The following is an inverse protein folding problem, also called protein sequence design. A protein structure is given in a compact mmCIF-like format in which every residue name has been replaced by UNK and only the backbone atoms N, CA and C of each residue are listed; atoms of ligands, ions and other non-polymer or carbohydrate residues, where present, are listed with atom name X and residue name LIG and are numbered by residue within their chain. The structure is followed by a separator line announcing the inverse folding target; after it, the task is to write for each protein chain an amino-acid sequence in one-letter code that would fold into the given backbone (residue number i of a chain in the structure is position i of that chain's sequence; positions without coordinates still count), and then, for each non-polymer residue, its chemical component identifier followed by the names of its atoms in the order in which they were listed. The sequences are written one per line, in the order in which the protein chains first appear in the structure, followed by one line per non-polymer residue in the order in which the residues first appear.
data_IF_667041703868
#
_entry.id   IF_667041703868
#
_cell.length_a   1.000
_cell.length_b   1.000
_cell.length_c   1.000
_cell.angle_alpha   90.00
_cell.angle_beta   90.00
_cell.angle_gamma   90.00
#
_symmetry.space_group_name_H-M   'P 1'
#
loop_
_entity.id
_entity.type
_entity.pdbx_description
1 polymer ?
#
# COMPACT_ATOMS: atom_id res chain seq x y z
N UNK A 1 -32.10 -35.86 -22.18
CA UNK A 1 -31.18 -35.76 -23.30
C UNK A 1 -31.74 -33.90 -23.43
N UNK A 2 -31.28 -33.39 -23.02
CA UNK A 2 -31.33 -32.25 -24.24
C UNK A 2 -30.38 -30.92 -23.33
N UNK A 3 -29.23 -30.88 -24.16
CA UNK A 3 -27.76 -30.40 -23.63
C UNK A 3 -27.83 -28.63 -24.02
N UNK A 4 -28.15 -28.10 -23.44
CA UNK A 4 -29.04 -26.10 -23.63
C UNK A 4 -27.17 -25.89 -24.08
N UNK A 5 -27.09 -25.80 -25.35
CA UNK A 5 -25.85 -24.60 -26.46
C UNK A 5 -25.86 -23.59 -26.28
N UNK A 6 -25.09 -23.18 -24.74
CA UNK A 6 -24.96 -21.30 -24.31
C UNK A 6 -24.08 -20.97 -25.74
N UNK A 7 -24.36 -20.27 -26.30
CA UNK A 7 -23.66 -19.56 -27.62
C UNK A 7 -22.98 -18.59 -27.34
N UNK A 8 -21.89 -18.45 -27.29
CA UNK A 8 -20.51 -17.42 -26.66
C UNK A 8 -21.29 -16.26 -27.36
N UNK A 9 -21.44 -15.51 -27.20
CA UNK A 9 -21.53 -13.80 -27.49
C UNK A 9 -20.22 -13.47 -27.97
N UNK A 10 -19.36 -13.63 -29.57
CA UNK A 10 -18.04 -12.87 -29.44
C UNK A 10 -18.50 -11.42 -29.17
N UNK A 11 -17.65 -10.38 -28.50
CA UNK A 11 -17.23 -8.98 -28.45
C UNK A 11 -16.64 -8.90 -29.87
N UNK A 12 -17.09 -7.45 -29.81
CA UNK A 12 -16.47 -7.47 -31.18
C UNK A 12 -15.17 -6.72 -31.14
N UNK A 13 -13.67 -7.38 -32.08
CA UNK A 13 -12.45 -7.21 -32.12
C UNK A 13 -11.94 -5.67 -31.92
N UNK A 14 -11.39 -4.68 -30.69
CA UNK A 14 -11.04 -3.66 -31.01
C UNK A 14 -10.04 -3.36 -31.90
N UNK A 15 -9.79 -2.27 -32.40
CA UNK A 15 -8.85 -2.09 -33.59
C UNK A 15 -7.47 -1.90 -32.78
N UNK A 16 -7.08 -1.55 -31.61
CA UNK A 16 -6.07 -1.73 -30.87
C UNK A 16 -5.22 -3.05 -30.69
N UNK A 17 -6.88 -3.95 -30.33
CA UNK A 17 -6.02 -5.27 -30.40
C UNK A 17 -6.04 -6.02 -31.36
N UNK A 18 -6.62 -5.73 -32.83
CA UNK A 18 -6.07 -6.02 -33.42
C UNK A 18 -5.17 -5.37 -34.30
N UNK A 19 -4.40 -4.67 -33.63
CA UNK A 19 -3.28 -4.04 -33.86
C UNK A 19 -2.22 -4.30 -32.97
N UNK A 20 -2.18 -4.86 -32.16
CA UNK A 20 -1.23 -5.66 -31.07
C UNK A 20 -1.21 -7.17 -31.63
N UNK A 21 -2.21 -7.96 -32.20
CA UNK A 21 -1.82 -8.78 -32.73
C UNK A 21 -1.23 -9.09 -34.25
N UNK A 22 -1.37 -7.87 -34.75
CA UNK A 22 -0.64 -7.44 -36.14
C UNK A 22 0.73 -7.54 -36.11
N UNK A 23 1.13 -6.32 -35.16
CA UNK A 23 2.86 -5.97 -34.57
C UNK A 23 3.31 -6.78 -34.10
N UNK A 24 2.86 -8.28 -33.30
CA UNK A 24 3.19 -9.35 -32.61
C UNK A 24 3.32 -10.09 -33.77
N UNK A 25 2.36 -10.35 -34.23
CA UNK A 25 2.70 -11.50 -35.40
C UNK A 25 3.48 -11.07 -36.58
N UNK A 26 3.58 -10.02 -36.97
CA UNK A 26 4.87 -9.46 -37.89
C UNK A 26 6.19 -9.36 -37.25
N UNK A 27 6.39 -9.02 -35.81
CA UNK A 27 7.21 -9.21 -35.22
C UNK A 27 7.94 -11.15 -35.35
N UNK A 28 7.12 -11.93 -34.69
CA UNK A 28 7.10 -13.09 -35.41
C UNK A 28 7.40 -13.45 -36.60
N UNK A 29 7.15 -13.10 -37.42
CA UNK A 29 7.30 -13.65 -38.91
C UNK A 29 8.61 -12.92 -39.34
N UNK A 30 9.04 -11.84 -38.98
CA UNK A 30 10.42 -11.49 -38.98
C UNK A 30 11.55 -12.06 -38.34
N UNK A 31 11.12 -12.88 -37.06
CA UNK A 31 11.93 -13.34 -36.45
C UNK A 31 12.08 -15.04 -37.23
N UNK A 32 11.05 -15.67 -37.57
CA UNK A 32 11.52 -16.81 -38.25
C UNK A 32 12.21 -16.27 -39.52
N UNK A 33 11.92 -15.11 -40.26
CA UNK A 33 12.58 -15.16 -41.71
C UNK A 33 13.76 -14.46 -41.21
N UNK A 34 14.80 -14.02 -40.37
CA UNK A 34 15.90 -14.02 -39.53
C UNK A 34 16.68 -14.94 -39.92
N UNK A 35 15.94 -16.08 -39.40
CA UNK A 35 16.41 -17.78 -39.51
C UNK A 35 16.74 -17.93 -40.79
N UNK A 36 16.67 -17.41 -41.78
CA UNK A 36 16.32 -17.58 -43.01
C UNK A 36 17.88 -17.70 -43.25
N UNK A 37 18.74 -19.16 -43.88
CA UNK A 37 20.10 -19.47 -44.38
C UNK A 37 20.40 -18.40 -45.64
N UNK A 38 19.25 -17.94 -46.88
CA UNK A 38 19.78 -17.57 -47.53
C UNK A 38 19.79 -16.04 -47.87
N UNK A 39 19.55 -15.47 -46.54
CA UNK A 39 19.82 -13.78 -46.34
C UNK A 39 20.93 -13.15 -46.04
N UNK A 40 21.71 -12.39 -46.65
CA UNK A 40 22.42 -11.71 -46.28
C UNK A 40 22.76 -11.34 -45.05
N UNK A 41 23.95 -11.31 -43.91
CA UNK A 41 24.01 -10.67 -42.65
C UNK A 41 23.35 -9.22 -42.59
N UNK A 42 23.66 -8.24 -43.36
CA UNK A 42 23.31 -6.66 -43.75
C UNK A 42 21.15 -6.97 -43.59
N UNK A 43 20.81 -7.76 -44.68
CA UNK A 43 19.62 -8.07 -44.24
C UNK A 43 19.02 -8.33 -43.12
N UNK A 44 19.56 -9.44 -42.48
CA UNK A 44 19.10 -10.16 -41.33
C UNK A 44 18.91 -9.14 -39.81
N UNK A 45 19.89 -7.85 -40.17
CA UNK A 45 20.20 -6.79 -39.35
C UNK A 45 18.64 -6.17 -39.01
N UNK A 46 18.58 -6.09 -40.52
CA UNK A 46 17.86 -5.25 -40.98
C UNK A 46 16.13 -5.69 -40.45
N UNK A 47 15.51 -6.65 -41.06
CA UNK A 47 14.87 -7.86 -40.49
C UNK A 47 14.97 -7.98 -38.74
N UNK A 48 15.92 -8.29 -38.19
CA UNK A 48 15.52 -7.87 -36.69
C UNK A 48 15.67 -6.75 -35.98
N UNK A 49 16.51 -5.82 -36.15
CA UNK A 49 16.31 -4.23 -36.04
C UNK A 49 14.32 -4.16 -36.33
N UNK A 50 13.53 -4.28 -37.38
CA UNK A 50 12.62 -4.32 -37.93
C UNK A 50 11.39 -5.42 -36.32
N UNK A 51 11.80 -6.28 -36.52
CA UNK A 51 11.02 -7.15 -35.29
C UNK A 51 11.05 -6.58 -33.82
N UNK A 52 12.28 -6.55 -33.57
CA UNK A 52 12.57 -5.56 -32.20
C UNK A 52 11.49 -3.90 -32.52
N UNK A 53 11.58 -3.40 -33.48
CA UNK A 53 11.12 -2.25 -33.24
C UNK A 53 9.42 -2.92 -33.12
N UNK A 54 8.69 -3.27 -34.01
CA UNK A 54 7.30 -4.17 -33.89
C UNK A 54 7.12 -4.59 -32.33
N UNK A 55 7.60 -5.62 -31.68
CA UNK A 55 7.64 -6.10 -29.96
C UNK A 55 7.76 -4.76 -29.17
N UNK A 56 8.26 -3.19 -29.11
CA UNK A 56 8.54 -2.27 -29.19
C UNK A 56 6.67 -1.41 -29.33
N UNK A 57 6.68 -1.55 -30.41
CA UNK A 57 5.52 -0.61 -30.80
C UNK A 57 4.56 -1.46 -29.96
N UNK A 58 4.56 -2.89 -29.92
CA UNK A 58 3.33 -4.13 -29.31
C UNK A 58 3.31 -3.57 -27.72
N UNK A 59 4.26 -3.50 -27.15
CA UNK A 59 4.38 -3.22 -25.62
C UNK A 59 3.96 -1.39 -25.18
N UNK A 60 4.34 -0.81 -26.43
CA UNK A 60 4.00 0.35 -25.86
C UNK A 60 2.85 0.61 -26.41
N UNK A 61 1.84 -0.14 -27.24
CA UNK A 61 0.39 0.20 -26.81
C UNK A 61 -0.29 -0.57 -26.26
N UNK A 62 0.16 -1.66 -25.44
CA UNK A 62 -0.39 -2.26 -24.80
C UNK A 62 -0.47 -1.51 -23.12
N UNK A 63 0.89 -0.53 -22.90
CA UNK A 63 1.36 0.55 -21.79
C UNK A 63 1.00 1.87 -22.00
N UNK A 64 0.09 2.15 -23.26
CA UNK A 64 -0.84 3.27 -23.54
C UNK A 64 0.44 4.46 -23.81
N UNK A 65 1.80 4.28 -24.00
CA UNK A 65 2.89 5.31 -24.64
C UNK A 65 2.40 5.78 -25.70
N UNK A 66 2.00 6.16 -26.53
CA UNK A 66 2.11 6.35 -27.96
C UNK A 66 0.54 7.57 -27.77
N UNK A 67 1.83 8.55 -28.09
CA UNK A 67 1.39 9.96 -28.08
C UNK A 67 -0.40 9.91 -28.82
N UNK A 68 -0.90 9.60 -29.38
CA UNK A 68 -2.67 9.31 -29.88
C UNK A 68 -3.40 8.40 -29.01
N UNK A 69 -3.09 8.13 -27.72
CA UNK A 69 -4.23 7.55 -26.71
C UNK A 69 -4.85 8.53 -26.14
N UNK A 70 -5.42 9.44 -26.77
CA UNK A 70 -5.63 10.33 -26.31
C UNK A 70 -7.58 10.04 -26.42
N UNK A 71 -8.06 8.84 -26.62
CA UNK A 71 -8.97 8.49 -27.39
C UNK A 71 -9.26 6.91 -26.96
N UNK A 72 -8.96 6.27 -26.20
CA UNK A 72 -10.55 5.64 -25.24
C UNK A 72 -10.71 5.21 -23.98
N UNK A 73 -11.45 6.10 -23.46
CA UNK A 73 -11.78 5.69 -22.22
C UNK A 73 -13.40 4.85 -22.04
N UNK A 74 -13.67 3.94 -22.32
CA UNK A 74 -14.82 3.05 -22.43
C UNK A 74 -14.25 2.03 -21.20
N UNK A 75 -14.88 2.69 -19.89
CA UNK A 75 -16.33 2.34 -19.66
C UNK A 75 -16.58 1.16 -19.80
N UNK A 76 -16.57 0.28 -18.31
CA UNK A 76 -17.36 -0.80 -17.98
C UNK A 76 -19.13 -0.97 -18.94
N UNK A 77 -19.46 -1.37 -19.63
CA UNK A 77 -20.71 -1.96 -19.67
C UNK A 77 -21.38 -2.56 -18.96
N UNK A 78 -22.00 -1.95 -17.57
CA UNK A 78 -23.02 -2.38 -16.95
C UNK A 78 -24.27 -2.71 -17.66
N UNK A 79 -24.90 -3.89 -17.82
CA UNK A 79 -26.38 -3.78 -19.07
C UNK A 79 -27.45 -3.31 -18.13
N UNK A 80 -28.14 -2.44 -18.82
CA UNK A 80 -28.94 -1.52 -18.39
C UNK A 80 -29.92 -2.56 -18.31
N UNK A 81 -30.96 -2.61 -17.37
CA UNK A 81 -32.13 -2.92 -17.39
C UNK A 81 -32.75 -1.23 -17.39
N UNK A 82 -34.06 -1.24 -17.24
CA UNK A 82 -34.38 0.20 -17.95
C UNK A 82 -35.50 0.37 -16.85
N UNK A 83 -34.81 1.97 -16.40
CA UNK A 83 -35.47 2.75 -16.46
C UNK A 83 -36.63 2.53 -15.02
N UNK A 84 -35.90 2.80 -13.94
CA UNK A 84 -36.82 3.94 -12.70
C UNK A 84 -35.97 4.69 -12.13
N UNK A 85 -35.81 6.00 -12.01
CA UNK A 85 -35.57 6.67 -10.88
C UNK A 85 -34.99 5.85 -9.65
N UNK A 86 -33.61 6.83 -9.09
CA UNK A 86 -33.32 6.99 -7.96
C UNK A 86 -32.05 7.50 -8.26
N UNK A 87 -31.82 9.11 -8.30
CA UNK A 87 -30.43 8.91 -7.89
C UNK A 87 -29.89 9.50 -6.31
N UNK A 88 -29.74 8.29 -6.15
CA UNK A 88 -29.19 7.95 -4.07
C UNK A 88 -28.99 6.41 -4.47
N UNK A 89 -27.50 6.46 -4.65
CA UNK A 89 -26.85 5.51 -3.90
C UNK A 89 -25.09 5.28 -4.21
N UNK A 90 -24.82 5.94 -3.23
CA UNK A 90 -23.15 6.00 -3.22
C UNK A 90 -21.98 4.60 -3.39
N UNK A 91 -21.43 4.35 -4.57
CA UNK A 91 -20.21 4.08 -4.67
C UNK A 91 -19.14 4.09 -3.53
N UNK A 92 -19.62 2.87 -2.97
CA UNK A 92 -18.16 3.51 -1.39
C UNK A 92 -16.89 3.55 -1.65
N UNK A 93 -16.03 4.67 -1.09
CA UNK A 93 -14.47 4.21 -1.93
C UNK A 93 -13.80 2.78 -1.26
N UNK A 94 -14.28 1.86 -0.78
CA UNK A 94 -13.31 0.61 -0.63
C UNK A 94 -13.20 -0.39 -1.94
N UNK A 95 -14.05 -0.42 -2.58
CA UNK A 95 -13.79 -1.57 -3.12
C UNK A 95 -12.97 -1.25 -4.44
N UNK A 96 -12.84 0.39 -4.73
CA UNK A 96 -12.12 1.06 -5.85
C UNK A 96 -10.30 0.65 -5.13
N UNK A 97 -10.07 0.71 -3.57
CA UNK A 97 -8.85 0.37 -3.15
C UNK A 97 -8.24 -0.77 -3.02
N UNK A 98 -9.04 -1.42 -2.77
CA UNK A 98 -8.96 -3.39 -3.14
C UNK A 98 -8.27 -3.84 -4.10
N UNK A 99 -8.86 -2.97 -4.85
CA UNK A 99 -8.69 -3.83 -6.37
C UNK A 99 -7.49 -2.91 -7.10
N UNK A 100 -6.93 -1.66 -6.47
CA UNK A 100 -6.06 -0.63 -6.53
C UNK A 100 -4.82 -1.43 -5.92
N UNK A 101 -5.25 -2.27 -4.93
CA UNK A 101 -3.94 -2.91 -4.07
C UNK A 101 -3.69 -4.23 -4.22
N UNK A 102 -4.60 -5.40 -5.03
CA UNK A 102 -4.65 -6.22 -5.67
C UNK A 102 -3.41 -6.03 -6.64
N UNK A 103 -4.24 -5.11 -8.03
CA UNK A 103 -3.10 -4.53 -8.87
C UNK A 103 -1.97 -4.40 -8.47
N UNK A 104 -1.52 -3.28 -7.87
CA UNK A 104 -0.38 -3.22 -7.63
C UNK A 104 0.43 -4.34 -6.97
N UNK A 105 0.23 -5.44 -5.77
CA UNK A 105 0.43 -6.27 -5.25
C UNK A 105 1.55 -7.23 -6.28
N UNK A 106 0.32 -7.64 -7.28
CA UNK A 106 0.54 -8.73 -8.72
C UNK A 106 1.73 -8.38 -9.34
N UNK A 107 2.01 -6.98 -9.98
CA UNK A 107 2.88 -6.24 -10.72
C UNK A 107 4.38 -6.43 -10.28
N UNK A 108 4.55 -6.67 -9.44
CA UNK A 108 6.34 -6.56 -8.78
C UNK A 108 6.97 -7.74 -8.91
N UNK A 109 6.50 -9.10 -8.71
CA UNK A 109 7.32 -9.61 -9.15
C UNK A 109 7.39 -10.71 -10.98
N UNK A 110 6.20 -9.93 -11.24
CA UNK A 110 5.98 -10.56 -12.72
C UNK A 110 7.00 -9.24 -13.17
N UNK A 111 7.10 -7.93 -13.07
CA UNK A 111 7.65 -6.89 -13.53
C UNK A 111 8.96 -7.09 -13.11
N UNK A 112 9.13 -7.93 -12.11
CA UNK A 112 10.96 -8.16 -11.95
C UNK A 112 10.94 -8.89 -12.68
N UNK A 113 10.77 -10.77 -12.81
CA UNK A 113 10.84 -11.57 -13.68
C UNK A 113 10.88 -10.90 -14.72
N UNK A 114 10.24 -10.26 -15.70
CA UNK A 114 9.91 -9.67 -16.61
C UNK A 114 11.20 -9.01 -17.56
N UNK A 115 11.09 -8.12 -16.48
CA UNK A 115 12.63 -7.14 -16.64
C UNK A 115 13.81 -7.61 -16.25
N UNK A 116 14.23 -8.60 -15.48
CA UNK A 116 15.50 -8.88 -15.61
C UNK A 116 15.47 -10.25 -16.91
N UNK A 117 14.43 -10.69 -17.01
CA UNK A 117 15.14 -11.80 -18.22
C UNK A 117 15.14 -10.85 -19.28
N UNK A 118 13.97 -9.68 -19.70
CA UNK A 118 14.33 -8.65 -21.10
C UNK A 118 15.85 -8.08 -21.11
N UNK A 119 16.54 -7.80 -20.06
CA UNK A 119 17.56 -7.11 -19.83
C UNK A 119 18.83 -8.49 -19.96
N UNK A 120 18.83 -9.52 -19.43
CA UNK A 120 19.55 -10.82 -19.50
C UNK A 120 19.89 -11.08 -21.33
N UNK A 121 18.58 -10.99 -21.90
CA UNK A 121 18.37 -11.39 -23.19
C UNK A 121 18.69 -10.45 -24.26
N UNK A 122 18.79 -9.18 -23.83
CA UNK A 122 19.63 -8.20 -24.91
C UNK A 122 20.87 -8.40 -24.82
N UNK A 123 21.04 -8.77 -23.20
CA UNK A 123 22.68 -8.84 -23.00
C UNK A 123 23.23 -9.92 -23.70
N UNK A 124 22.92 -10.90 -23.01
CA UNK A 124 22.96 -12.26 -24.35
C UNK A 124 22.97 -12.20 -25.87
N UNK A 125 22.21 -11.98 -26.26
CA UNK A 125 21.78 -11.37 -28.08
C UNK A 125 23.14 -10.34 -28.21
N UNK A 126 23.44 -10.02 -27.64
CA UNK A 126 24.33 -8.40 -27.97
C UNK A 126 26.32 -9.04 -28.33
N UNK A 127 25.96 -10.00 -26.90
CA UNK A 127 27.16 -11.00 -27.02
C UNK A 127 27.37 -11.62 -27.95
N UNK A 128 26.45 -12.64 -28.04
CA UNK A 128 26.40 -13.88 -29.51
C UNK A 128 26.47 -13.56 -30.47
N UNK A 129 26.16 -12.41 -30.94
CA UNK A 129 26.22 -11.36 -32.33
C UNK A 129 27.60 -11.02 -32.49
N UNK A 130 28.34 -10.32 -31.10
CA UNK A 130 29.49 -9.64 -31.21
C UNK A 130 30.39 -10.58 -31.11
N UNK A 131 30.47 -12.17 -30.90
CA UNK A 131 31.10 -13.36 -30.92
C UNK A 131 31.47 -14.06 -32.37
N UNK A 132 30.14 -14.02 -33.02
CA UNK A 132 29.69 -14.86 -34.42
C UNK A 132 30.06 -14.73 -35.26
N UNK A 133 29.80 -12.99 -35.25
CA UNK A 133 29.76 -12.20 -36.74
C UNK A 133 31.31 -11.49 -37.08
N UNK A 134 32.00 -12.30 -38.03
CA UNK A 134 33.18 -11.77 -39.00
C UNK A 134 33.37 -10.22 -38.92
N UNK A 135 32.07 -9.31 -39.39
CA UNK A 135 31.58 -7.38 -39.01
C UNK A 135 32.56 -7.54 -38.15
N UNK A 136 32.25 -7.76 -36.97
CA UNK A 136 32.88 -7.08 -35.85
C UNK A 136 34.16 -7.58 -35.18
N UNK A 137 34.45 -8.60 -35.35
CA UNK A 137 36.06 -9.29 -35.41
C UNK A 137 36.74 -8.74 -35.99
N UNK A 138 36.63 -8.12 -37.37
CA UNK A 138 37.31 -7.03 -38.27
C UNK A 138 37.41 -5.52 -37.68
N UNK A 139 36.09 -5.19 -36.40
CA UNK A 139 36.41 -3.64 -36.14
C UNK A 139 36.53 -3.77 -34.59
N UNK A 140 37.19 -3.80 -33.59
CA UNK A 140 37.64 -3.82 -32.31
C UNK A 140 37.32 -2.66 -31.45
N UNK A 141 36.95 -1.92 -32.47
CA UNK A 141 36.32 -0.71 -31.59
C UNK A 141 34.85 -0.53 -31.32
N UNK A 142 33.93 -1.16 -32.41
CA UNK A 142 32.70 -1.24 -32.36
C UNK A 142 32.37 -2.57 -31.73
N UNK A 143 33.49 -3.67 -31.48
CA UNK A 143 33.27 -4.53 -31.01
C UNK A 143 32.69 -4.40 -29.14
N UNK A 144 34.55 -3.80 -28.85
CA UNK A 144 34.07 -3.31 -27.56
C UNK A 144 33.02 -2.49 -26.99
N UNK A 145 32.75 -1.08 -27.84
CA UNK A 145 31.64 -0.67 -27.67
C UNK A 145 29.95 -1.25 -27.77
N UNK A 146 29.94 -2.36 -28.34
CA UNK A 146 28.40 -3.36 -28.34
C UNK A 146 29.02 -4.27 -26.61
N UNK A 147 30.08 -4.82 -26.52
CA UNK A 147 30.31 -5.34 -25.39
C UNK A 147 30.00 -4.63 -24.10
N UNK A 148 30.26 -3.39 -24.15
CA UNK A 148 29.68 -2.58 -22.82
C UNK A 148 28.33 -2.23 -22.76
N UNK A 149 27.61 -2.22 -23.61
CA UNK A 149 26.42 -2.20 -23.33
C UNK A 149 25.91 -3.69 -23.20
N UNK A 150 26.34 -4.56 -23.71
CA UNK A 150 25.84 -5.80 -22.97
C UNK A 150 26.10 -5.89 -21.49
N UNK A 151 27.04 -5.35 -21.21
CA UNK A 151 27.71 -5.65 -19.55
C UNK A 151 26.38 -4.25 -18.73
N UNK A 152 26.31 -3.51 -19.33
CA UNK A 152 24.83 -2.44 -18.71
C UNK A 152 24.07 -3.18 -18.39
N UNK A 153 23.68 -3.87 -19.34
CA UNK A 153 22.15 -4.54 -19.45
C UNK A 153 22.35 -5.60 -18.68
N UNK A 154 23.51 -6.75 -18.37
CA UNK A 154 23.85 -7.85 -17.54
C UNK A 154 23.67 -6.76 -15.99
N UNK A 155 24.54 -6.15 -15.90
CA UNK A 155 24.18 -5.27 -14.65
C UNK A 155 22.97 -4.73 -14.31
N UNK A 156 21.93 -4.05 -15.44
CA UNK A 156 21.02 -3.63 -14.98
C UNK A 156 19.83 -4.81 -14.63
N UNK A 157 20.42 -6.42 -14.92
CA UNK A 157 19.51 -7.35 -14.50
C UNK A 157 19.78 -7.74 -13.36
N UNK A 158 21.43 -8.02 -12.98
CA UNK A 158 21.48 -8.27 -11.66
C UNK A 158 21.36 -7.43 -10.44
N UNK A 159 21.56 -5.86 -11.10
CA UNK A 159 21.46 -4.64 -10.46
C UNK A 159 19.34 -4.82 -9.50
N UNK A 160 18.36 -5.13 -11.00
CA UNK A 160 17.06 -5.18 -10.15
C UNK A 160 16.81 -6.73 -9.89
N UNK A 161 17.79 -7.59 -9.72
CA UNK A 161 17.73 -9.32 -8.81
C UNK A 161 17.87 -8.79 -7.70
N UNK A 162 19.12 -7.98 -7.01
CA UNK A 162 19.77 -8.01 -5.78
C UNK A 162 19.83 -6.65 -5.18
N UNK A 163 19.59 -5.70 -6.18
CA UNK A 163 19.37 -4.14 -5.18
C UNK A 163 18.56 -3.62 -5.44
N UNK A 164 17.51 -3.58 -6.68
CA UNK A 164 16.17 -3.00 -6.35
C UNK A 164 15.26 -3.97 -5.69
N UNK A 165 15.23 -3.42 -4.23
CA UNK A 165 13.99 -4.25 -2.81
C UNK A 165 12.79 -4.48 -4.21
N UNK A 166 11.74 -5.24 -3.95
CA UNK A 166 10.47 -5.25 -4.30
C UNK A 166 9.85 -3.86 -3.61
N UNK A 167 9.30 -3.31 -4.56
CA UNK A 167 8.30 -1.99 -4.16
C UNK A 167 7.57 -1.79 -2.36
N UNK A 168 7.57 -3.08 -2.05
CA UNK A 168 7.20 -3.48 -0.72
C UNK A 168 7.63 -2.16 0.46
N UNK A 169 8.92 -1.75 -0.08
CA UNK A 169 9.65 -1.02 1.12
C UNK A 169 9.12 0.28 1.15
N UNK A 170 8.34 0.84 -0.22
CA UNK A 170 7.93 2.02 -0.53
C UNK A 170 6.55 2.35 0.35
N UNK A 171 5.86 0.82 0.52
CA UNK A 171 4.51 0.89 1.00
C UNK A 171 4.77 1.47 2.91
N UNK A 172 5.63 0.98 3.09
CA UNK A 172 6.07 1.19 4.87
C UNK A 172 6.60 2.76 4.64
N UNK A 173 7.00 3.32 3.93
CA UNK A 173 7.58 4.81 3.65
C UNK A 173 6.83 5.85 3.69
N UNK A 174 4.99 5.74 2.94
CA UNK A 174 4.47 5.97 2.18
C UNK A 174 3.05 6.41 3.05
N UNK A 175 2.94 5.42 3.34
CA UNK A 175 1.50 5.51 4.50
C UNK A 175 1.21 6.13 4.97
N UNK A 176 1.03 7.69 5.00
CA UNK A 176 0.62 8.30 6.34
C UNK A 176 -0.74 7.80 6.65
N UNK A 177 -0.49 7.72 8.02
CA UNK A 177 -2.29 6.80 8.83
C UNK A 177 -3.11 7.76 8.70
N UNK A 178 -3.84 6.67 8.39
CA UNK A 178 -5.48 7.31 7.98
C UNK A 178 -6.01 7.84 9.74
N UNK A 179 -5.52 6.92 10.83
CA UNK A 179 -6.11 6.89 12.14
C UNK A 179 -5.27 6.94 13.01
N UNK A 180 -5.18 7.86 14.30
CA UNK A 180 -4.07 7.93 14.90
C UNK A 180 -4.75 7.22 16.66
N UNK A 181 -4.62 6.59 16.94
CA UNK A 181 -5.01 5.94 18.72
C UNK A 181 -3.83 6.83 19.29
N UNK A 182 -4.44 7.69 20.45
CA UNK A 182 -3.44 8.09 21.65
C UNK A 182 -4.01 7.62 22.75
N UNK A 183 -3.04 6.41 23.33
CA UNK A 183 -3.60 5.29 24.05
C UNK A 183 -2.67 5.63 25.19
N UNK A 184 -2.41 5.05 26.64
CA UNK A 184 -2.30 5.09 28.30
C UNK A 184 -3.37 4.80 29.06
N UNK A 185 -2.69 4.72 29.92
CA UNK A 185 -3.49 4.63 31.04
C UNK A 185 -3.83 5.83 31.71
N UNK A 186 -5.28 5.96 32.18
CA UNK A 186 -6.31 6.85 32.90
C UNK A 186 -5.00 7.89 33.68
N UNK A 187 -5.25 9.15 33.59
CA UNK A 187 -4.36 10.10 34.31
C UNK A 187 -3.64 10.44 33.10
N UNK A 188 -2.93 10.05 31.53
CA UNK A 188 -2.34 10.06 31.05
C UNK A 188 -1.70 10.88 29.64
N UNK A 189 -3.40 11.92 29.95
CA UNK A 189 -3.60 12.74 29.20
C UNK A 189 -4.25 12.91 27.72
N UNK A 190 -4.30 11.41 27.53
CA UNK A 190 -4.73 11.14 26.24
C UNK A 190 -5.69 12.31 25.42
N UNK A 191 -6.82 12.56 26.09
CA UNK A 191 -7.94 13.25 25.24
C UNK A 191 -7.29 14.52 25.16
N UNK A 192 -6.70 15.21 26.03
CA UNK A 192 -5.90 16.55 25.91
C UNK A 192 -4.81 16.38 24.72
N UNK A 193 -3.97 15.16 24.90
CA UNK A 193 -3.23 15.03 24.01
C UNK A 193 -3.72 14.83 22.58
N UNK A 194 -4.38 14.10 22.33
CA UNK A 194 -5.25 13.51 20.97
C UNK A 194 -6.07 15.04 20.59
N UNK A 195 -6.72 16.23 21.35
CA UNK A 195 -7.58 16.94 21.03
C UNK A 195 -6.61 17.92 20.55
N UNK A 196 -5.56 18.60 21.14
CA UNK A 196 -4.11 19.16 20.39
C UNK A 196 -3.72 18.86 19.03
N UNK A 197 -3.36 17.45 19.30
CA UNK A 197 -2.80 17.30 17.79
C UNK A 197 -3.79 17.22 17.00
N UNK A 198 -5.04 16.53 17.33
CA UNK A 198 -6.30 17.01 16.06
C UNK A 198 -6.46 18.38 15.45
N UNK A 199 -6.65 19.26 16.26
CA UNK A 199 -6.12 20.38 16.07
C UNK A 199 -4.81 20.79 14.68
N UNK A 200 -3.65 20.79 15.56
CA UNK A 200 -2.32 20.52 14.87
C UNK A 200 -2.35 20.09 13.26
N UNK A 201 -2.83 18.83 13.15
CA UNK A 201 -2.91 18.27 12.00
C UNK A 201 -4.19 18.17 11.28
N UNK A 202 -5.16 19.52 11.40
CA UNK A 202 -6.64 19.34 10.98
C UNK A 202 -7.22 18.25 10.93
N UNK A 203 -7.57 17.42 11.86
CA UNK A 203 -8.37 16.12 12.08
C UNK A 203 -9.15 16.09 12.77
N UNK A 204 -9.95 15.35 12.96
CA UNK A 204 -11.47 15.13 13.36
C UNK A 204 -10.98 14.40 15.14
N UNK A 205 -11.04 14.83 16.51
CA UNK A 205 -10.86 14.56 17.82
C UNK A 205 -12.26 13.66 17.91
N UNK A 206 -11.83 12.24 18.50
CA UNK A 206 -12.89 11.47 19.51
C UNK A 206 -12.16 10.94 20.39
N UNK A 207 -13.45 11.09 21.40
CA UNK A 207 -13.13 10.03 22.73
C UNK A 207 -13.74 9.24 22.40
N UNK A 208 -12.98 7.85 22.49
CA UNK A 208 -13.53 6.66 22.25
C UNK A 208 -14.02 6.21 23.52
N UNK A 209 -13.90 6.98 25.10
CA UNK A 209 -14.68 6.63 26.18
C UNK A 209 -16.07 6.73 25.58
N UNK A 210 -16.32 7.74 24.77
CA UNK A 210 -18.17 7.61 24.23
C UNK A 210 -18.93 6.50 23.55
N UNK A 211 -18.06 5.83 23.32
CA UNK A 211 -18.69 4.38 22.82
C UNK A 211 -18.30 3.36 23.52
N UNK A 212 -18.21 3.49 25.46
CA UNK A 212 -19.03 2.95 26.13
C UNK A 212 -20.27 2.77 26.27
N UNK A 213 -20.76 1.25 26.77
CA UNK A 213 -22.25 1.05 27.06
C UNK A 213 -22.45 1.70 28.13
N UNK A 214 -23.28 2.01 28.63
CA UNK A 214 -24.32 2.50 30.14
C UNK A 214 -23.91 1.56 31.02
N UNK A 215 -23.77 -0.47 30.85
CA UNK A 215 -23.23 -0.47 31.94
C UNK A 215 -22.05 -0.10 32.20
N UNK A 216 -20.97 -0.67 31.35
CA UNK A 216 -20.17 -0.22 31.31
C UNK A 216 -19.26 1.53 32.43
N UNK A 217 -20.02 2.17 31.69
CA UNK A 217 -20.06 3.60 32.35
C UNK A 217 -20.27 3.33 33.72
N UNK A 218 -21.49 2.98 34.16
CA UNK A 218 -21.93 2.55 35.62
C UNK A 218 -20.64 1.59 36.05
N UNK A 219 -20.22 0.50 35.68
CA UNK A 219 -19.28 -0.53 36.60
C UNK A 219 -18.10 0.51 36.58
N UNK A 220 -17.78 1.38 36.08
CA UNK A 220 -16.18 2.46 36.17
C UNK A 220 -16.70 3.47 37.22
N UNK A 221 -18.03 3.87 36.66
CA UNK A 221 -18.37 4.86 38.77
C UNK A 221 -18.35 4.15 39.57
N UNK A 222 -18.86 2.64 39.84
CA UNK A 222 -18.50 2.18 40.76
C UNK A 222 -16.87 1.48 41.34
N UNK A 223 -16.02 1.88 40.53
CA UNK A 223 -15.21 1.38 40.83
C UNK A 223 -14.68 -0.22 40.34
N UNK A 224 -15.56 -0.61 39.10
CA UNK A 224 -15.62 -1.85 39.30
C UNK A 224 -14.47 -2.12 37.62
N UNK A 225 -13.49 -2.77 37.89
CA UNK A 225 -12.55 -2.83 35.93
C UNK A 225 -13.49 -3.48 35.37
N UNK A 226 -13.60 -2.86 34.01
CA UNK A 226 -13.95 -3.46 33.04
C UNK A 226 -13.12 -5.06 33.07
N UNK A 227 -13.98 -6.16 32.64
CA UNK A 227 -13.31 -7.46 32.08
C UNK A 227 -13.22 -7.49 30.54
N UNK A 228 -12.29 -8.06 30.00
CA UNK A 228 -12.41 -8.38 28.41
C UNK A 228 -13.31 -8.32 27.76
N UNK A 229 -14.72 -8.91 28.21
CA UNK A 229 -15.82 -9.18 27.70
C UNK A 229 -16.91 -7.87 27.67
N UNK A 230 -16.15 -7.20 29.03
CA UNK A 230 -16.60 -5.35 28.91
C UNK A 230 -16.50 -4.99 27.56
N UNK A 231 -14.90 -4.95 26.61
CA UNK A 231 -14.28 -4.21 26.47
C UNK A 231 -14.48 -4.99 24.72
N UNK A 232 -14.63 -5.76 24.78
CA UNK A 232 -14.54 -6.06 22.79
C UNK A 232 -15.98 -5.14 22.24
N UNK A 233 -17.27 -5.29 23.01
CA UNK A 233 -18.16 -4.77 21.95
C UNK A 233 -17.93 -3.18 22.10
N UNK A 234 -17.05 -2.72 22.94
CA UNK A 234 -16.61 -1.24 23.17
C UNK A 234 -15.48 -0.82 22.11
N UNK A 235 -14.72 -1.61 21.77
CA UNK A 235 -13.24 -1.59 21.12
C UNK A 235 -13.90 -1.80 19.43
N UNK A 236 -14.53 -2.63 19.35
CA UNK A 236 -15.54 -2.80 17.71
C UNK A 236 -16.50 -1.48 17.38
N UNK A 237 -16.93 -1.28 18.29
CA UNK A 237 -17.72 0.11 17.94
C UNK A 237 -17.02 1.41 17.76
N UNK A 238 -15.56 1.62 18.31
CA UNK A 238 -14.30 2.34 17.94
C UNK A 238 -13.66 1.53 16.44
N UNK A 239 -13.94 0.86 16.35
CA UNK A 239 -13.22 0.02 14.54
C UNK A 239 -14.33 0.28 13.59
N UNK A 240 -15.38 -0.10 13.62
CA UNK A 240 -17.10 0.42 12.89
C UNK A 240 -16.59 2.02 12.81
N UNK A 241 -16.79 2.39 13.55
CA UNK A 241 -16.69 4.19 13.53
C UNK A 241 -15.50 4.46 12.35
N UNK A 242 -14.12 4.01 12.98
CA UNK A 242 -13.19 4.40 12.16
C UNK A 242 -12.96 3.62 10.72
N UNK A 243 -13.83 2.68 10.40
CA UNK A 243 -14.12 1.99 8.95
C UNK A 243 -14.68 2.81 8.19
N UNK A 244 -15.25 3.47 8.82
CA UNK A 244 -16.72 4.35 8.05
C UNK A 244 -16.47 6.08 7.81
N UNK A 245 -14.84 6.46 8.23
CA UNK A 245 -14.63 7.64 8.54
C UNK A 245 -12.64 7.66 8.55
N UNK A 246 -12.18 8.72 8.34
CA UNK A 246 -10.82 9.03 8.24
C UNK A 246 -10.45 10.04 8.40
N UNK A 247 -9.00 10.61 8.53
CA UNK A 247 -8.24 11.66 9.07
C UNK A 247 -8.69 11.53 11.26
N UNK A 248 -9.00 10.82 11.64
CA UNK A 248 -9.28 10.86 13.02
C UNK A 248 -8.10 10.54 13.74
N UNK A 249 -8.07 11.03 15.10
CA UNK A 249 -7.41 11.17 16.09
C UNK A 249 -8.10 10.91 17.38
N UNK A 250 -8.21 9.46 18.03
CA UNK A 250 -8.82 8.57 18.78
C UNK A 250 -8.03 8.67 20.19
N UNK A 251 -8.82 9.03 20.88
CA UNK A 251 -8.05 8.64 22.52
C UNK A 251 -8.67 7.56 23.24
N UNK A 252 -7.74 6.26 23.18
CA UNK A 252 -8.99 5.35 23.48
C UNK A 252 -7.27 4.41 24.65
N UNK A 253 -8.34 3.71 25.07
CA UNK A 253 -6.65 3.52 26.96
C UNK A 253 -6.01 2.49 25.95
N UNK A 254 -6.51 1.06 24.61
CA UNK A 254 -5.68 0.65 23.98
C UNK A 254 -4.92 -0.61 24.35
N UNK A 255 -4.94 -0.56 26.18
CA UNK A 255 -3.87 -1.42 27.07
C UNK A 255 -3.24 -2.75 26.90
N UNK A 256 -3.95 -3.56 25.73
CA UNK A 256 -3.50 -4.87 25.60
C UNK A 256 -3.00 -5.02 24.13
N UNK A 257 -2.31 -5.72 23.53
CA UNK A 257 -1.72 -5.91 22.36
C UNK A 257 -3.07 -6.04 21.45
N UNK A 258 -3.46 -7.35 21.99
CA UNK A 258 -5.12 -7.89 21.08
C UNK A 258 -6.00 -6.79 20.79
N UNK A 259 -5.95 -5.79 21.65
CA UNK A 259 -6.87 -4.68 21.22
C UNK A 259 -6.37 -4.00 20.34
N UNK A 260 -5.08 -3.75 20.23
CA UNK A 260 -4.52 -2.74 19.26
C UNK A 260 -4.76 -3.68 17.79
N UNK A 261 -4.46 -4.88 17.69
CA UNK A 261 -4.71 -5.72 16.99
C UNK A 261 -5.82 -5.43 16.18
N UNK A 262 -7.16 -5.42 17.12
CA UNK A 262 -8.50 -5.67 16.48
C UNK A 262 -8.44 -3.66 15.58
N UNK A 263 -8.12 -2.94 16.76
CA UNK A 263 -8.37 -1.70 16.04
C UNK A 263 -7.61 -1.35 14.67
N UNK A 264 -6.24 -1.70 15.04
CA UNK A 264 -5.88 -1.97 13.27
C UNK A 264 -5.64 -2.75 12.12
N UNK A 265 -7.11 -3.82 12.42
CA UNK A 265 -7.78 -4.48 11.19
C UNK A 265 -8.26 -3.78 10.32
N UNK A 266 -7.28 -4.15 8.98
CA UNK A 266 -8.37 -3.39 8.15
C UNK A 266 -8.38 -2.05 7.91
N UNK A 267 -7.00 -1.16 8.72
CA UNK A 267 -7.00 0.20 9.13
C UNK A 267 -5.41 0.50 8.98
N UNK A 268 -5.11 1.79 8.29
CA UNK A 268 -4.17 2.62 8.53
C UNK A 268 -4.42 3.10 10.07
N UNK A 269 -3.51 2.48 10.81
CA UNK A 269 -3.73 3.00 12.09
C UNK A 269 -2.52 2.93 12.68
N UNK A 270 -1.93 4.20 13.25
CA UNK A 270 -1.51 4.07 14.35
C UNK A 270 -1.58 4.47 15.59
N UNK A 271 -0.95 3.82 16.52
CA UNK A 271 -0.75 4.08 18.07
C UNK A 271 0.06 4.98 18.58
N UNK A 272 -0.27 6.07 19.11
CA UNK A 272 0.98 6.91 20.03
C UNK A 272 0.37 6.37 21.40
N UNK A 273 1.73 5.78 22.39
CA UNK A 273 1.83 5.47 23.74
C UNK A 273 2.21 6.43 24.52
N UNK A 274 1.49 7.03 25.10
CA UNK A 274 1.93 8.13 26.14
C UNK A 274 2.16 7.73 27.59
N UNK A 275 4.00 7.17 27.60
CA UNK A 275 4.21 6.64 28.94
C UNK A 275 4.51 7.24 30.23
N UNK A 276 3.71 7.62 31.00
CA UNK A 276 4.14 8.21 32.34
C UNK A 276 4.16 7.00 33.41
N UNK A 277 5.46 7.87 33.92
CA UNK A 277 6.02 7.18 35.11
C UNK A 277 4.77 7.25 36.21
N UNK A 278 4.82 5.94 37.20
CA UNK A 278 3.45 6.09 38.19
C UNK A 278 3.19 7.20 39.18
N UNK A 279 4.44 7.49 39.44
CA UNK A 279 4.57 8.92 40.67
C UNK A 279 3.79 10.25 40.35
N UNK A 280 4.06 10.26 38.25
CA UNK A 280 3.65 11.12 37.68
C UNK A 280 2.06 11.03 37.55
N UNK A 281 1.55 10.06 37.73
CA UNK A 281 0.07 9.39 37.27
C UNK A 281 -0.51 9.82 38.71
N UNK A 282 0.13 9.49 39.65
CA UNK A 282 -0.66 9.93 40.95
C UNK A 282 -0.35 10.94 41.23
N UNK A 283 0.65 11.71 40.83
CA UNK A 283 0.42 13.49 41.41
C UNK A 283 -0.43 14.05 40.07
N UNK A 284 -0.99 13.95 38.94
CA UNK A 284 -1.30 14.52 38.01
C UNK A 284 -3.06 13.81 38.43
N UNK A 285 -3.24 12.63 39.15
CA UNK A 285 -4.70 12.58 39.50
C UNK A 285 -5.30 13.09 40.67
N UNK A 286 -4.03 13.35 41.78
CA UNK A 286 -4.29 13.77 42.75
C UNK A 286 -4.44 15.23 42.72
N UNK A 287 -3.78 16.20 41.57
CA UNK A 287 -4.48 17.74 41.57
C UNK A 287 -5.63 17.51 40.53
N UNK A 288 -6.42 17.09 39.73
CA UNK A 288 -7.99 17.02 39.20
C UNK A 288 -9.02 17.22 40.37
N UNK A 289 -9.49 18.47 40.15
CA UNK A 289 -10.40 18.18 40.98
C UNK A 289 -11.70 18.08 39.88
N UNK A 290 -12.60 16.97 40.15
CA UNK A 290 -13.96 16.09 39.63
C UNK A 290 -13.54 14.66 39.53
N UNK A 291 -13.49 13.68 40.09
CA UNK A 291 -13.31 12.98 40.26
C UNK A 291 -13.96 11.99 39.32
N UNK A 292 -13.58 11.44 38.20
CA UNK A 292 -14.13 10.61 37.32
C UNK A 292 -13.88 9.42 37.70
N UNK A 293 -12.55 8.80 38.43
CA UNK A 293 -12.23 8.10 38.19
C UNK A 293 -11.23 8.01 40.02
N UNK A 294 -11.38 6.41 40.70
CA UNK A 294 -10.83 6.39 41.97
C UNK A 294 -9.06 5.70 41.85
N UNK A 295 -8.50 6.20 42.80
CA UNK A 295 -6.74 6.27 42.36
C UNK A 295 -6.63 4.63 42.24
N UNK A 296 -7.54 3.67 43.03
CA UNK A 296 -7.92 2.04 42.79
C UNK A 296 -8.13 1.55 41.47
N UNK A 297 -8.62 2.13 40.23
CA UNK A 297 -7.89 1.82 39.17
C UNK A 297 -7.31 2.11 38.56
N UNK A 298 -6.54 2.84 39.15
CA UNK A 298 -4.85 2.87 38.34
C UNK A 298 -4.34 1.99 38.52
N UNK A 299 -3.90 1.27 39.38
CA UNK A 299 -3.22 0.01 39.78
C UNK A 299 -4.23 -1.19 38.61
N UNK A 300 -5.26 -1.29 38.43
CA UNK A 300 -5.67 -1.86 37.55
C UNK A 300 -5.42 -2.08 36.51
N UNK A 301 -5.40 -0.55 35.95
CA UNK A 301 -4.99 -0.49 34.81
C UNK A 301 -3.69 -0.71 34.23
N UNK A 302 -2.55 -0.42 35.23
CA UNK A 302 -1.30 -0.48 34.95
C UNK A 302 -1.00 -1.97 34.88
N UNK A 303 -1.81 -2.78 35.59
CA UNK A 303 -1.63 -4.85 35.82
C UNK A 303 -1.98 -5.06 34.27
N UNK A 304 -3.20 -4.12 33.87
CA UNK A 304 -3.89 -4.64 32.56
C UNK A 304 -3.19 -3.90 31.32
N UNK A 305 -1.83 -3.43 31.41
CA UNK A 305 -1.09 -2.86 30.24
C UNK A 305 0.01 -3.47 30.07
N UNK A 306 0.29 -4.00 28.83
CA UNK A 306 1.07 -4.59 27.64
C UNK A 306 1.81 -3.73 27.26
N UNK A 307 2.80 -3.32 27.58
CA UNK A 307 3.53 -2.44 26.95
C UNK A 307 3.86 -2.49 25.54
N UNK A 308 4.01 -1.61 24.78
CA UNK A 308 4.48 -2.24 23.63
C UNK A 308 5.84 -2.52 23.40
N UNK A 309 5.77 -3.67 22.37
CA UNK A 309 7.11 -4.48 22.28
C UNK A 309 7.49 -4.18 20.88
N UNK A 310 8.80 -4.41 20.57
CA UNK A 310 9.76 -3.89 19.46
C UNK A 310 9.05 -4.44 18.27
N UNK A 311 8.28 -5.64 17.97
CA UNK A 311 7.72 -5.91 17.12
C UNK A 311 6.46 -5.39 16.75
N UNK A 312 5.67 -4.10 17.41
CA UNK A 312 4.78 -3.22 16.81
C UNK A 312 5.23 -2.15 15.96
N UNK A 313 5.27 -1.88 14.91
CA UNK A 313 5.66 -0.73 14.40
C UNK A 313 5.20 -0.40 14.08
N UNK A 314 3.59 0.03 14.65
CA UNK A 314 2.62 0.59 14.19
C UNK A 314 2.21 1.31 15.64
N UNK A 315 3.71 1.31 16.48
CA UNK A 315 3.50 1.93 17.92
C UNK A 315 4.59 3.00 17.87
N UNK A 316 3.99 4.06 18.35
CA UNK A 316 5.15 5.43 18.69
C UNK A 316 5.01 5.60 20.41
N UNK A 317 5.99 5.36 20.79
CA UNK A 317 6.14 6.02 22.59
C UNK A 317 6.79 6.84 22.43
N UNK A 318 5.86 7.95 23.29
CA UNK A 318 6.51 9.26 23.46
C UNK A 318 6.28 9.07 25.25
N UNK A 319 7.66 9.70 25.77
CA UNK A 319 7.98 9.87 27.63
C UNK A 319 7.53 11.08 27.67
N UNK A 320 7.01 11.51 28.49
CA UNK A 320 5.99 12.63 29.06
C UNK A 320 6.86 13.72 29.59
N UNK A 321 8.41 13.13 30.53
CA UNK A 321 8.81 13.65 31.19
C UNK A 321 8.74 15.18 31.25
N UNK A 322 7.80 16.27 31.81
CA UNK A 322 8.11 17.91 31.88
C UNK A 322 7.81 18.32 30.98
N UNK A 323 7.51 17.80 29.66
CA UNK A 323 7.03 18.40 28.70
C UNK A 323 5.91 18.96 28.56
N UNK A 324 5.49 20.10 28.17
CA UNK A 324 4.48 20.75 27.95
C UNK A 324 3.57 20.01 26.38
N UNK A 325 1.54 20.23 26.29
CA UNK A 325 1.54 19.53 25.77
C UNK A 325 1.91 20.13 24.48
N UNK A 326 2.21 20.81 23.69
CA UNK A 326 2.74 21.61 22.83
C UNK A 326 4.41 21.00 22.36
N UNK A 327 4.82 20.50 23.37
CA UNK A 327 6.01 19.56 23.10
C UNK A 327 5.61 18.59 22.69
N UNK A 328 4.97 17.49 23.72
CA UNK A 328 4.22 16.58 23.56
C UNK A 328 3.86 15.70 22.23
N UNK A 329 2.82 17.32 21.22
CA UNK A 329 2.34 17.14 20.36
C UNK A 329 3.85 17.10 19.28
N UNK A 330 4.58 18.50 19.33
CA UNK A 330 5.28 18.25 18.35
C UNK A 330 6.47 17.26 18.22
N UNK A 331 6.93 16.53 19.48
CA UNK A 331 7.31 15.39 19.20
C UNK A 331 6.61 14.02 18.50
N UNK A 332 5.20 13.64 18.90
CA UNK A 332 4.45 13.07 18.10
C UNK A 332 4.62 13.35 16.58
N UNK A 333 4.20 14.35 16.31
CA UNK A 333 4.49 15.21 14.27
C UNK A 333 5.81 14.63 13.95
N UNK A 334 6.87 14.85 14.80
CA UNK A 334 7.72 14.81 14.25
C UNK A 334 8.49 12.90 14.24
N UNK A 335 7.78 12.35 14.90
CA UNK A 335 7.61 10.59 14.76
C UNK A 335 6.69 10.49 13.66
N UNK A 336 5.34 11.18 13.38
CA UNK A 336 4.49 10.73 12.12
C UNK A 336 4.89 11.09 11.24
N UNK A 337 5.66 12.13 11.13
CA UNK A 337 6.15 12.99 9.76
C UNK A 337 4.58 13.80 9.14
N UNK A 338 3.98 14.53 10.13
CA UNK A 338 2.84 14.97 10.08
C UNK A 338 3.14 16.52 10.11
#
# INVERSE_FOLDING_TARGET
MEEEQKDVEKKPFSFFTGLQYATTGAATLLFLRSGNRFLTHAQRGKTITAAVCCLYLSVANEMGWLPFNYFVKERISIKEQPTKSFCTQLASPSESKTIAEQVLRKDCFECRVIGTGSCTFIGTFILYNTWTSDYYIKRPYVRAALKSFAAVAFYGAAARWFYLPPFTNLKEMMIKPEIIYVMGVSGAGKSTVAEHLAEKISWTFIDGDNFHSRANIEKMKNGIPLQDEDRWPWLENIRVHALENSKLVIACSSLKKKYRELLAKDLQAVFVFLDVTRTELEMRMTKRTGHFMPCSMLDSQLATLEYPRADEKNVVVVKIADLSIDGIVTQICRSLDC
#
